data_IF_304114922826
#
_entry.id   IF_304114922826
#
_cell.length_a   1.000
_cell.length_b   1.000
_cell.length_c   1.000
_cell.angle_alpha   90.00
_cell.angle_beta   90.00
_cell.angle_gamma   90.00
#
_symmetry.space_group_name_H-M   'P 1'
#
loop_
_entity.id
_entity.type
_entity.pdbx_description
1 polymer ?
#
# COMPACT_ATOMS: atom_id res chain seq x y z
N UNK A 1 16.10 10.55 -22.24
CA UNK A 1 14.05 10.31 -21.64
C UNK A 1 13.53 9.90 -22.84
N UNK A 2 12.98 8.76 -21.83
CA UNK A 2 12.33 7.29 -22.44
C UNK A 2 11.34 7.84 -22.86
N UNK A 3 10.21 7.17 -23.80
CA UNK A 3 8.62 7.79 -24.24
C UNK A 3 7.92 7.19 -23.83
N UNK A 4 8.33 6.35 -22.18
CA UNK A 4 7.07 5.84 -21.58
C UNK A 4 6.60 7.24 -20.80
N UNK A 5 7.78 7.97 -20.16
CA UNK A 5 7.28 9.30 -19.97
C UNK A 5 6.47 10.49 -20.99
N UNK A 6 5.65 10.15 -21.71
CA UNK A 6 4.95 10.28 -23.09
C UNK A 6 3.52 10.00 -23.07
N UNK A 7 2.96 8.75 -22.54
CA UNK A 7 1.96 8.45 -21.84
C UNK A 7 1.38 9.20 -20.89
N UNK A 8 0.03 9.69 -21.14
CA UNK A 8 -0.38 10.49 -20.51
C UNK A 8 -1.05 9.80 -19.07
N UNK A 9 -1.49 8.36 -19.67
CA UNK A 9 -1.91 7.91 -17.65
C UNK A 9 -0.86 8.07 -16.71
N UNK A 10 0.42 7.56 -17.34
CA UNK A 10 1.69 7.20 -16.09
C UNK A 10 1.98 8.86 -15.69
N UNK A 11 1.64 10.22 -16.57
CA UNK A 11 1.80 11.72 -16.92
C UNK A 11 0.61 11.84 -15.24
N UNK A 12 -0.41 11.62 -15.67
CA UNK A 12 -1.87 11.57 -14.35
C UNK A 12 -1.30 10.92 -13.56
N UNK A 13 -0.63 9.65 -13.44
CA UNK A 13 -0.70 8.56 -12.15
C UNK A 13 0.57 9.51 -11.03
N UNK A 14 1.88 9.94 -11.96
CA UNK A 14 2.95 10.43 -11.14
C UNK A 14 2.79 11.91 -10.55
N UNK A 15 1.48 12.54 -11.04
CA UNK A 15 0.99 14.33 -10.84
C UNK A 15 0.06 14.11 -9.22
N UNK A 16 -0.68 12.67 -9.38
CA UNK A 16 -1.43 12.16 -8.33
C UNK A 16 -0.80 11.73 -7.38
N UNK A 17 0.25 11.02 -7.74
CA UNK A 17 0.75 10.61 -6.44
C UNK A 17 1.54 11.77 -6.06
N UNK A 18 2.61 12.30 -6.56
CA UNK A 18 3.08 13.76 -6.31
C UNK A 18 2.32 14.67 -5.22
N UNK A 19 0.99 14.68 -5.84
CA UNK A 19 0.03 16.12 -4.69
C UNK A 19 -0.34 15.10 -3.80
N UNK A 20 -0.44 13.70 -3.66
CA UNK A 20 -0.88 12.85 -2.45
C UNK A 20 0.05 12.92 -1.27
N UNK A 21 1.39 12.46 -2.21
CA UNK A 21 2.91 13.03 -1.10
C UNK A 21 2.94 14.21 -0.41
N UNK A 22 2.65 15.02 -1.08
CA UNK A 22 2.77 16.27 -0.48
C UNK A 22 2.07 16.83 0.71
N UNK A 23 0.68 16.37 0.45
CA UNK A 23 -0.61 16.76 1.33
C UNK A 23 -0.11 15.43 2.65
N UNK A 24 0.05 14.59 2.63
CA UNK A 24 0.85 13.44 3.56
C UNK A 24 1.94 14.25 4.44
N UNK A 25 3.04 14.40 3.42
CA UNK A 25 4.57 15.23 3.92
C UNK A 25 3.87 16.27 5.57
N UNK A 26 3.10 17.11 4.82
CA UNK A 26 2.65 18.24 5.42
C UNK A 26 1.97 17.58 6.59
N UNK A 27 1.01 16.56 6.61
CA UNK A 27 0.33 15.91 7.65
C UNK A 27 1.66 15.39 8.63
N UNK A 28 2.65 14.92 7.93
CA UNK A 28 3.35 13.71 8.71
C UNK A 28 4.47 15.08 9.87
N UNK A 29 4.59 15.89 9.70
CA UNK A 29 5.33 16.84 10.14
C UNK A 29 4.61 17.58 11.39
N UNK A 30 3.23 17.65 11.28
CA UNK A 30 1.84 18.22 11.97
C UNK A 30 1.52 17.06 12.80
N UNK A 31 2.19 15.87 12.79
CA UNK A 31 1.84 14.64 13.42
C UNK A 31 2.38 14.41 14.44
N UNK A 32 4.13 14.55 14.52
CA UNK A 32 4.80 14.77 15.04
C UNK A 32 4.79 15.72 16.29
N UNK A 33 4.63 16.94 15.76
CA UNK A 33 4.53 18.29 16.83
C UNK A 33 3.67 17.77 17.70
N UNK A 34 2.26 17.42 17.02
CA UNK A 34 0.68 16.71 17.67
C UNK A 34 1.36 15.55 19.02
N UNK A 35 2.17 14.83 18.54
CA UNK A 35 2.60 13.41 19.70
C UNK A 35 3.28 13.98 20.50
N UNK A 36 4.48 14.86 20.74
CA UNK A 36 5.78 15.66 21.49
C UNK A 36 4.52 16.20 22.36
N UNK A 37 4.20 16.82 22.23
CA UNK A 37 2.67 17.95 22.72
C UNK A 37 1.38 17.30 23.50
N UNK A 38 0.77 16.27 23.31
CA UNK A 38 -0.06 15.59 23.42
C UNK A 38 -0.24 15.11 24.54
N UNK A 39 -0.86 16.06 25.69
CA UNK A 39 -2.12 15.61 26.82
C UNK A 39 -3.14 15.63 27.13
N UNK A 40 -4.30 14.94 26.97
CA UNK A 40 -5.63 14.65 27.32
C UNK A 40 -6.11 15.07 28.48
N UNK A 41 -5.23 15.44 29.14
CA UNK A 41 -5.48 15.32 30.84
C UNK A 41 -5.81 17.35 31.24
N UNK A 42 -4.60 17.89 30.33
CA UNK A 42 -4.53 18.65 30.65
C UNK A 42 -5.47 20.14 29.70
N UNK A 43 -6.20 20.69 30.03
CA UNK A 43 -7.48 21.34 29.51
C UNK A 43 -6.32 22.98 29.34
N UNK A 44 -5.50 23.33 29.15
CA UNK A 44 -4.54 24.00 28.82
C UNK A 44 -5.11 24.88 26.87
N UNK A 45 -5.06 26.10 26.52
CA UNK A 45 -5.19 26.81 25.80
C UNK A 45 -4.29 25.83 24.49
N UNK A 46 -3.25 25.66 24.53
CA UNK A 46 -2.40 25.05 23.87
C UNK A 46 -2.97 23.85 23.45
N UNK A 47 -3.54 23.05 24.74
CA UNK A 47 -4.19 21.31 23.91
C UNK A 47 -5.66 21.72 23.64
N UNK A 48 -5.97 23.08 23.96
CA UNK A 48 -7.31 23.25 22.52
C UNK A 48 -7.07 23.78 20.78
N UNK A 49 -5.95 24.01 21.20
CA UNK A 49 -5.37 24.63 20.02
C UNK A 49 -4.85 23.10 18.79
N UNK A 50 -3.76 22.17 19.83
CA UNK A 50 -3.65 21.04 19.08
C UNK A 50 -4.96 20.58 18.81
N UNK A 51 -5.79 20.16 19.77
CA UNK A 51 -7.31 19.45 19.36
C UNK A 51 -7.93 20.11 17.98
N UNK A 52 -7.65 21.33 18.08
CA UNK A 52 -8.52 21.73 16.73
C UNK A 52 -7.51 21.20 15.71
N UNK A 53 -6.58 21.27 15.55
CA UNK A 53 -5.30 21.37 14.21
C UNK A 53 -4.97 19.58 14.17
N UNK A 54 -5.39 18.93 15.24
CA UNK A 54 -5.31 17.55 15.27
C UNK A 54 -6.56 16.84 14.42
N UNK A 55 -7.82 17.34 14.19
CA UNK A 55 -9.25 17.24 13.69
C UNK A 55 -8.74 17.35 12.48
N UNK A 56 -8.43 18.73 11.78
CA UNK A 56 -7.88 18.84 10.41
C UNK A 56 -6.51 17.92 10.06
N UNK A 57 -5.59 17.91 10.49
CA UNK A 57 -4.61 16.90 10.30
C UNK A 57 -4.89 15.30 9.84
N UNK A 58 -6.50 15.12 10.97
CA UNK A 58 -6.96 13.72 10.45
C UNK A 58 -7.61 13.39 9.22
N UNK A 59 -8.30 14.65 9.47
CA UNK A 59 -9.10 14.46 8.07
C UNK A 59 -8.12 14.78 6.88
N UNK A 60 -7.27 15.27 6.61
CA UNK A 60 -6.19 15.34 5.03
C UNK A 60 -5.51 14.08 5.40
N UNK A 61 -5.10 13.15 6.58
CA UNK A 61 -4.42 11.99 6.36
C UNK A 61 -5.60 11.01 5.87
N UNK A 62 -6.90 10.95 6.34
CA UNK A 62 -7.98 10.32 5.99
C UNK A 62 -8.28 9.97 4.48
N UNK A 63 -8.66 11.72 4.30
CA UNK A 63 -8.78 12.11 3.06
C UNK A 63 -7.45 11.70 1.89
N UNK A 64 -6.43 12.17 2.19
CA UNK A 64 -5.24 10.96 1.51
C UNK A 64 -4.61 9.49 1.39
N UNK A 65 -5.35 8.79 2.35
CA UNK A 65 -4.90 7.15 2.60
C UNK A 65 -6.17 6.84 1.65
N UNK A 66 -7.51 7.11 1.55
CA UNK A 66 -8.61 7.12 0.37
C UNK A 66 -8.10 7.40 -0.87
N UNK A 67 -7.41 8.59 -1.15
CA UNK A 67 -7.11 8.41 -2.59
C UNK A 67 -6.36 7.30 -3.00
N UNK A 68 -5.46 7.34 -2.08
CA UNK A 68 -3.99 6.04 -2.55
C UNK A 68 -4.65 4.75 -2.56
N UNK A 69 -6.14 4.27 -2.34
CA UNK A 69 -6.74 3.21 -2.39
C UNK A 69 -7.02 3.25 -4.09
N UNK A 70 -7.95 4.47 -4.43
CA UNK A 70 -7.79 4.56 -5.69
C UNK A 70 -7.08 4.62 -6.92
N UNK A 71 -5.51 5.18 -6.23
CA UNK A 71 -4.53 5.24 -6.93
C UNK A 71 -3.82 3.99 -7.21
N UNK A 72 -3.99 3.79 -6.17
CA UNK A 72 -3.50 1.56 -6.63
C UNK A 72 -4.51 0.83 -8.01
N UNK A 73 -5.41 0.89 -8.15
CA UNK A 73 -6.35 0.42 -8.92
C UNK A 73 -5.85 1.18 -10.49
N UNK A 74 -5.93 2.46 -10.46
CA UNK A 74 -5.50 3.45 -11.38
C UNK A 74 -4.04 3.24 -11.56
N UNK A 75 -2.44 2.60 -10.62
CA UNK A 75 -1.90 2.12 -11.52
C UNK A 75 -1.65 0.79 -12.17
N UNK A 76 -2.31 -0.05 -11.48
CA UNK A 76 -2.53 -1.38 -12.57
C UNK A 76 -3.23 -0.84 -13.85
N UNK A 77 -4.04 0.02 -13.93
CA UNK A 77 -4.74 0.28 -15.03
C UNK A 77 -3.67 0.99 -15.93
N UNK A 78 -2.59 1.78 -15.40
CA UNK A 78 -1.65 2.82 -16.33
C UNK A 78 -0.69 1.82 -16.67
N UNK A 79 -0.23 0.34 -16.00
CA UNK A 79 1.05 -0.42 -16.52
C UNK A 79 0.14 -1.38 -17.71
N UNK A 80 -1.26 -1.91 -16.84
CA UNK A 80 -1.88 -2.51 -18.19
C UNK A 80 -1.86 -2.03 -19.80
N UNK A 81 -2.06 -0.64 -19.51
CA UNK A 81 -2.32 -0.21 -20.77
C UNK A 81 -0.83 0.31 -21.78
N UNK A 82 0.29 0.26 -20.46
CA UNK A 82 1.33 0.60 -20.91
C UNK A 82 2.45 -0.48 -21.89
N UNK A 83 1.48 -2.15 -21.82
CA UNK A 83 1.73 -2.85 -22.24
C UNK A 83 1.68 -2.83 -23.71
N UNK A 84 0.56 -1.99 -24.44
CA UNK A 84 0.65 -1.90 -25.54
C UNK A 84 2.14 -1.36 -26.58
N UNK A 85 2.67 -0.32 -25.55
CA UNK A 85 4.07 0.14 -25.86
C UNK A 85 5.01 -0.26 -25.56
N UNK A 86 5.24 -1.37 -25.00
CA UNK A 86 6.60 -2.51 -24.61
C UNK A 86 6.42 -3.47 -25.43
N UNK A 87 7.21 -3.60 -26.04
CA UNK A 87 7.37 -4.77 -27.16
C UNK A 87 7.56 -6.21 -26.39
N UNK A 88 6.62 -7.33 -26.55
CA UNK A 88 6.51 -8.67 -26.08
C UNK A 88 5.52 -8.50 -24.48
N UNK A 89 5.01 -7.38 -24.40
CA UNK A 89 4.06 -7.59 -23.24
C UNK A 89 2.62 -7.21 -23.83
N UNK A 90 1.75 -8.69 -23.58
CA UNK A 90 0.92 -9.21 -24.23
C UNK A 90 -0.31 -8.23 -23.03
N UNK A 91 -0.11 -8.49 -21.64
CA UNK A 91 -0.48 -8.11 -20.33
C UNK A 91 0.87 -7.58 -18.96
N UNK A 92 -0.18 -6.63 -18.42
CA UNK A 92 1.23 -5.95 -17.00
C UNK A 92 1.67 -6.94 -16.50
N UNK A 93 1.44 -8.08 -16.07
CA UNK A 93 2.04 -9.05 -15.92
C UNK A 93 3.58 -9.49 -16.31
N UNK A 94 3.88 -9.02 -17.81
CA UNK A 94 5.37 -8.99 -18.21
C UNK A 94 5.80 -7.84 -17.85
N UNK A 95 5.38 -6.77 -17.60
CA UNK A 95 5.72 -5.30 -17.04
C UNK A 95 6.17 -5.67 -15.36
N UNK A 96 5.03 -6.22 -14.86
CA UNK A 96 5.64 -6.22 -13.40
C UNK A 96 7.00 -7.48 -13.23
N UNK A 97 7.44 -8.16 -14.27
CA UNK A 97 8.60 -9.54 -14.25
C UNK A 97 9.58 -8.87 -14.67
N UNK A 98 10.01 -7.17 -14.85
CA UNK A 98 11.08 -6.72 -14.93
C UNK A 98 11.54 -6.20 -13.45
N UNK A 99 12.50 -5.70 -13.42
CA UNK A 99 13.26 -5.22 -12.15
C UNK A 99 12.32 -4.10 -11.67
N UNK A 100 12.42 -4.15 -10.17
CA UNK A 100 11.31 -3.60 -9.45
C UNK A 100 10.05 -3.53 -9.58
N UNK A 101 9.74 -4.46 -10.34
CA UNK A 101 7.52 -4.68 -10.80
C UNK A 101 7.48 -5.59 -9.41
N UNK A 102 7.77 -6.33 -9.06
CA UNK A 102 7.07 -7.86 -8.09
C UNK A 102 7.62 -6.65 -6.82
N UNK A 103 8.62 -5.84 -6.91
CA UNK A 103 8.68 -5.73 -5.16
C UNK A 103 8.00 -4.27 -4.70
N UNK A 104 7.66 -3.51 -5.93
CA UNK A 104 6.74 -2.30 -6.04
C UNK A 104 5.49 -2.50 -5.61
N UNK A 105 4.88 -4.04 -6.16
CA UNK A 105 3.16 -4.32 -6.15
C UNK A 105 3.33 -4.71 -4.61
N UNK A 106 4.55 -5.50 -4.40
CA UNK A 106 4.06 -6.16 -2.52
C UNK A 106 4.20 -5.09 -2.14
N UNK A 107 5.11 -4.03 -1.99
CA UNK A 107 5.24 -2.80 -1.28
C UNK A 107 3.42 -2.16 -1.14
N UNK A 108 2.96 -2.11 -2.48
CA UNK A 108 1.31 -1.38 -2.51
C UNK A 108 0.34 -1.82 -1.69
N UNK A 109 0.85 -3.64 -2.10
CA UNK A 109 -0.41 -4.47 -1.27
C UNK A 109 -0.24 -3.83 0.47
N UNK A 110 1.29 -4.19 0.80
CA UNK A 110 1.34 -3.68 2.69
C UNK A 110 1.07 -3.00 2.75
N UNK A 111 1.23 -1.63 1.93
CA UNK A 111 0.38 -0.37 2.38
C UNK A 111 -0.90 -0.25 2.60
N UNK A 112 -1.90 -0.67 1.59
CA UNK A 112 -3.00 -1.08 1.45
C UNK A 112 -4.04 -1.35 2.71
N UNK A 113 -2.66 -2.18 3.40
CA UNK A 113 -3.06 -3.38 4.82
C UNK A 113 -3.34 -2.02 5.56
N UNK A 114 -1.67 -1.46 5.97
CA UNK A 114 -2.23 -0.69 7.15
C UNK A 114 -2.89 0.63 7.00
N UNK A 115 -3.06 0.82 5.87
CA UNK A 115 -4.16 2.02 5.41
C UNK A 115 -5.28 1.54 5.92
N UNK A 116 -5.77 0.46 5.83
CA UNK A 116 -6.79 -0.33 6.39
C UNK A 116 -7.44 -0.19 7.42
N UNK A 117 -5.88 -0.83 8.54
CA UNK A 117 -6.08 -0.56 10.36
C UNK A 117 -5.75 0.68 10.40
N UNK A 118 -5.35 1.60 9.96
CA UNK A 118 -5.01 2.97 10.31
C UNK A 118 -7.30 3.72 9.93
N UNK A 119 -7.18 3.15 9.43
CA UNK A 119 -9.37 3.79 9.04
C UNK A 119 -9.73 3.11 10.16
N UNK A 120 -9.42 1.35 10.34
CA UNK A 120 -10.30 0.99 12.04
C UNK A 120 -10.00 2.28 13.24
N UNK A 121 -8.52 1.95 13.55
CA UNK A 121 -8.42 2.80 14.56
C UNK A 121 -9.09 4.30 14.68
N UNK A 122 -9.44 5.18 13.37
CA UNK A 122 -9.82 6.50 13.26
C UNK A 122 -11.17 6.11 13.77
N UNK A 123 -11.81 5.07 13.12
CA UNK A 123 -13.27 5.03 12.89
C UNK A 123 -13.67 4.75 14.94
N UNK A 124 -12.26 3.74 15.40
CA UNK A 124 -13.01 3.31 16.93
C UNK A 124 -12.30 4.80 17.82
N UNK A 125 -11.60 5.68 17.51
CA UNK A 125 -11.37 6.99 18.15
C UNK A 125 -12.49 7.93 18.07
N UNK A 126 -13.07 7.82 17.23
CA UNK A 126 -14.18 8.67 16.52
C UNK A 126 -15.19 8.40 17.60
N UNK A 127 -15.60 7.03 18.08
CA UNK A 127 -16.69 6.82 18.81
C UNK A 127 -16.57 6.62 20.42
N UNK A 128 -15.49 7.12 20.98
CA UNK A 128 -14.94 7.16 21.75
C UNK A 128 -14.37 8.69 22.46
N UNK A 129 -15.38 9.17 23.37
CA UNK A 129 -15.28 10.41 23.99
C UNK A 129 -13.64 10.64 24.65
N UNK A 130 -12.92 9.76 25.16
CA UNK A 130 -11.61 9.57 25.50
C UNK A 130 -10.10 9.63 25.20
N UNK A 131 -10.54 9.54 23.52
CA UNK A 131 -9.52 10.06 22.51
C UNK A 131 -8.53 8.89 22.57
N UNK A 132 -8.24 7.90 23.35
CA UNK A 132 -7.60 6.91 23.71
C UNK A 132 -6.39 6.56 22.74
N UNK A 133 -7.06 6.41 21.20
CA UNK A 133 -5.91 5.59 20.44
C UNK A 133 -5.48 6.76 19.94
N UNK A 134 -6.03 8.23 19.91
CA UNK A 134 -5.07 9.41 19.41
C UNK A 134 -3.31 9.50 18.60
N UNK A 135 -2.81 8.90 20.32
CA UNK A 135 -1.44 8.63 19.85
C UNK A 135 -0.95 7.20 19.07
N UNK A 136 -1.85 6.39 19.21
CA UNK A 136 -1.54 5.13 18.51
C UNK A 136 -1.71 5.14 16.85
N UNK A 137 -3.02 5.92 16.69
CA UNK A 137 -2.85 6.07 15.29
C UNK A 137 -1.94 7.20 14.71
N UNK A 138 -1.69 8.24 15.40
CA UNK A 138 -0.69 8.95 14.47
C UNK A 138 0.69 8.32 14.45
N UNK A 139 1.10 7.21 15.48
CA UNK A 139 2.63 6.85 15.16
C UNK A 139 2.17 5.35 14.29
N UNK A 140 1.35 4.93 14.00
CA UNK A 140 0.74 4.08 12.85
C UNK A 140 0.94 5.16 11.56
N UNK A 141 0.42 6.16 11.50
CA UNK A 141 0.52 6.48 10.07
C UNK A 141 1.90 7.34 10.02
N UNK A 142 2.64 7.41 10.86
CA UNK A 142 4.38 7.85 11.11
C UNK A 142 5.05 6.76 9.87
N UNK A 143 4.58 5.24 10.14
CA UNK A 143 5.01 4.15 9.68
C UNK A 143 4.42 4.08 8.56
N UNK A 144 2.74 4.24 8.19
CA UNK A 144 2.86 4.25 6.88
C UNK A 144 3.30 5.66 6.04
N UNK A 145 3.65 6.44 6.45
CA UNK A 145 4.50 7.60 5.48
C UNK A 145 5.70 6.93 5.39
N UNK A 146 6.53 6.52 6.21
CA UNK A 146 8.05 5.76 5.88
C UNK A 146 7.66 4.85 4.52
N UNK A 147 6.58 3.80 4.62
CA UNK A 147 6.29 2.78 3.78
C UNK A 147 5.88 3.42 2.48
N UNK A 148 5.11 4.45 2.45
CA UNK A 148 4.76 5.42 1.23
C UNK A 148 5.66 6.27 0.66
N UNK A 149 6.78 6.44 1.19
CA UNK A 149 8.11 6.93 0.71
C UNK A 149 8.46 5.99 0.39
N UNK A 150 8.90 5.09 0.60
CA UNK A 150 9.79 4.34 -0.49
C UNK A 150 9.06 3.92 -1.69
N UNK A 151 7.63 3.67 -0.94
CA UNK A 151 6.73 3.08 -2.60
C UNK A 151 6.86 4.24 -3.83
N UNK A 152 6.95 5.41 -3.58
CA UNK A 152 7.20 6.39 -4.26
C UNK A 152 8.33 6.74 -5.03
N UNK A 153 9.72 6.40 -3.76
CA UNK A 153 10.61 6.71 -4.83
C UNK A 153 10.99 4.91 -5.67
N UNK A 154 10.45 4.02 -5.29
CA UNK A 154 10.24 2.41 -6.15
C UNK A 154 9.61 2.73 -7.21
N UNK A 155 8.72 3.38 -7.65
CA UNK A 155 7.43 3.91 -8.43
C UNK A 155 8.31 4.93 -9.24
N UNK A 156 9.48 5.35 -8.93
CA UNK A 156 9.83 6.47 -9.94
C UNK A 156 11.46 5.59 -10.28
N UNK A 157 11.85 4.69 -10.02
CA UNK A 157 13.12 3.94 -10.05
C UNK A 157 12.40 2.66 -10.83
N UNK A 158 11.28 2.63 -10.72
CA UNK A 158 10.42 1.28 -11.81
C UNK A 158 10.50 2.11 -13.11
N UNK A 159 9.53 2.99 -12.96
CA UNK A 159 9.13 3.53 -14.36
C UNK A 159 10.23 3.71 -15.42
N UNK A 160 11.44 4.55 -15.07
CA UNK A 160 12.77 4.91 -15.03
C UNK A 160 13.20 3.83 -15.95
N UNK A 161 13.13 2.76 -15.04
CA UNK A 161 14.05 1.62 -15.89
C UNK A 161 13.38 0.61 -16.74
N UNK A 162 12.06 0.85 -17.34
CA UNK A 162 11.19 -0.18 -18.26
C UNK A 162 12.04 -0.12 -19.45
N UNK A 163 12.73 -1.08 -19.78
CA UNK A 163 13.23 -1.29 -21.48
C UNK A 163 12.35 -1.21 -22.15
N UNK A 164 11.97 -0.07 -22.97
CA UNK A 164 10.88 0.16 -24.12
C UNK A 164 11.63 -0.38 -25.49
N UNK A 165 12.46 -1.36 -25.66
CA UNK A 165 13.81 -1.65 -27.10
C UNK A 165 13.81 -3.48 -26.46
N UNK A 166 13.60 -4.14 -25.49
CA UNK A 166 13.97 -4.75 -25.33
C UNK A 166 12.45 -6.02 -25.06
N UNK A 167 12.96 -7.30 -25.61
CA UNK A 167 11.34 -7.86 -25.67
C UNK A 167 11.39 -8.57 -24.31
N UNK A 168 10.39 -8.15 -23.67
CA UNK A 168 9.65 -8.18 -22.21
C UNK A 168 9.53 -10.40 -21.94
N UNK A 169 9.52 -10.68 -21.00
CA UNK A 169 9.04 -12.33 -20.95
C UNK A 169 7.12 -12.39 -21.17
N UNK A 170 7.01 -12.93 -21.93
CA UNK A 170 5.26 -13.01 -22.39
C UNK A 170 4.84 -13.82 -20.97
N UNK A 171 3.19 -13.52 -20.95
CA UNK A 171 2.76 -14.20 -20.08
C UNK A 171 2.69 -15.37 -19.85
N UNK A 172 3.12 -16.36 -20.84
CA UNK A 172 3.02 -17.78 -20.72
C UNK A 172 3.95 -18.27 -20.39
N UNK A 173 4.89 -17.75 -20.52
CA UNK A 173 6.19 -18.16 -20.17
C UNK A 173 6.56 -17.95 -18.60
N UNK A 174 5.82 -16.71 -17.97
CA UNK A 174 5.78 -16.79 -16.19
C UNK A 174 5.12 -17.21 -15.79
N UNK A 175 3.91 -17.74 -16.22
CA UNK A 175 2.72 -18.75 -15.94
C UNK A 175 3.05 -20.60 -15.87
N UNK A 176 4.23 -20.73 -17.24
CA UNK A 176 4.33 -21.95 -17.16
C UNK A 176 6.12 -22.21 -16.22
N UNK A 177 6.52 -21.27 -16.27
CA UNK A 177 7.36 -21.13 -15.34
C UNK A 177 7.13 -21.19 -13.61
N UNK A 178 5.81 -20.94 -13.33
CA UNK A 178 5.27 -20.66 -11.76
C UNK A 178 4.85 -22.38 -11.87
N UNK A 179 4.19 -22.82 -12.78
CA UNK A 179 3.74 -24.53 -12.98
C UNK A 179 5.20 -25.73 -12.09
N UNK A 180 6.57 -25.40 -12.83
CA UNK A 180 7.38 -25.94 -13.05
C UNK A 180 8.47 -26.13 -11.57
N UNK A 181 8.31 -26.37 -10.23
CA UNK A 181 9.07 -26.43 -9.54
C UNK A 181 10.03 -25.60 -8.83
N UNK A 182 10.17 -23.87 -9.46
CA UNK A 182 11.20 -23.56 -9.01
C UNK A 182 11.02 -21.86 -7.92
N UNK A 183 9.71 -21.72 -7.70
CA UNK A 183 9.12 -20.87 -7.16
C UNK A 183 8.09 -21.38 -6.46
N UNK A 184 7.90 -22.14 -5.44
CA UNK A 184 7.15 -22.96 -4.54
C UNK A 184 7.04 -22.78 -3.32
N UNK A 185 7.11 -22.37 -2.23
CA UNK A 185 7.72 -22.25 -0.98
C UNK A 185 7.38 -23.83 -0.38
N UNK A 186 7.89 -24.44 0.11
CA UNK A 186 7.59 -26.37 0.77
C UNK A 186 7.43 -27.41 -0.55
N UNK A 187 7.72 -26.68 -1.82
CA UNK A 187 7.07 -27.93 -2.61
C UNK A 187 5.59 -28.49 -2.71
N UNK A 188 4.73 -27.59 -2.35
CA UNK A 188 3.58 -27.67 -2.30
C UNK A 188 3.08 -27.99 -3.97
N UNK A 189 1.57 -28.95 -4.13
CA UNK A 189 1.17 -28.84 -5.46
C UNK A 189 0.18 -28.15 -5.71
N UNK A 190 0.16 -27.86 -6.47
CA UNK A 190 -0.95 -26.21 -7.05
C UNK A 190 -2.39 -26.65 -6.32
N UNK A 191 -2.74 -27.47 -6.12
CA UNK A 191 -4.22 -27.67 -5.58
C UNK A 191 -4.26 -27.56 -3.77
N UNK A 192 -3.02 -27.91 -3.14
CA UNK A 192 -3.04 -28.02 -2.32
C UNK A 192 -2.60 -26.06 -1.33
N UNK A 193 -1.84 -25.80 -2.54
CA UNK A 193 -1.78 -23.86 -2.50
C UNK A 193 -3.27 -22.99 -1.98
N UNK A 194 -3.98 -23.59 -3.27
CA UNK A 194 -4.90 -22.93 -3.26
C UNK A 194 -6.26 -23.17 -2.25
N UNK A 195 -6.09 -24.39 -1.64
CA UNK A 195 -6.80 -25.03 -0.03
C UNK A 195 -5.88 -23.81 0.62
N UNK A 196 -4.72 -23.77 1.16
CA UNK A 196 -4.32 -22.96 2.34
C UNK A 196 -4.89 -21.50 1.93
N UNK A 197 -4.50 -21.24 0.48
CA UNK A 197 -5.02 -19.59 0.24
C UNK A 197 -6.69 -19.03 0.62
N UNK A 198 -7.45 -20.08 0.71
CA UNK A 198 -8.85 -20.58 0.98
C UNK A 198 -9.09 -19.74 2.77
N UNK A 199 -8.14 -20.97 3.33
CA UNK A 199 -8.29 -21.50 4.47
C UNK A 199 -7.83 -19.95 5.37
N UNK A 200 -6.36 -19.12 4.79
CA UNK A 200 -6.33 -17.96 5.25
C UNK A 200 -6.99 -16.96 5.58
N UNK A 201 -7.77 -16.82 4.19
CA UNK A 201 -8.72 -15.73 3.68
C UNK A 201 -9.99 -15.63 4.37
N UNK A 202 -10.07 -17.30 5.17
CA UNK A 202 -11.59 -17.49 5.73
C UNK A 202 -11.18 -17.03 7.41
N UNK A 203 -9.66 -17.60 7.65
CA UNK A 203 -9.14 -17.15 9.19
C UNK A 203 -8.71 -15.90 9.27
N UNK A 204 -8.68 -14.92 8.60
CA UNK A 204 -8.62 -13.28 8.34
C UNK A 204 -10.52 -13.45 8.42
N UNK A 205 -10.97 -13.45 7.93
CA UNK A 205 -12.44 -13.13 8.27
C UNK A 205 -12.46 -13.12 9.37
N UNK A 206 -12.24 -14.44 10.00
CA UNK A 206 -13.11 -14.82 11.41
C UNK A 206 -12.42 -14.25 12.43
N UNK A 207 -10.99 -13.78 12.14
CA UNK A 207 -10.25 -13.26 13.27
C UNK A 207 -10.87 -11.62 13.51
N UNK A 208 -10.81 -11.21 11.94
CA UNK A 208 -11.67 -9.85 12.06
C UNK A 208 -12.92 -9.43 12.71
N UNK A 209 -13.91 -10.98 13.11
CA UNK A 209 -14.86 -10.97 13.48
C UNK A 209 -14.89 -11.01 15.19
N UNK A 210 -13.94 -11.84 15.32
CA UNK A 210 -13.80 -11.90 16.52
C UNK A 210 -12.49 -10.96 17.76
N UNK A 211 -12.41 -9.71 16.96
CA UNK A 211 -11.87 -8.58 17.33
C UNK A 211 -10.25 -9.12 18.08
N UNK A 212 -10.02 -9.93 18.28
CA UNK A 212 -8.27 -10.88 19.02
C UNK A 212 -7.21 -9.56 18.40
N UNK A 213 -6.19 -10.07 18.72
CA UNK A 213 -5.00 -9.42 18.55
C UNK A 213 -4.85 -9.24 16.85
N UNK A 214 -4.77 -7.97 17.21
CA UNK A 214 -3.87 -7.24 15.77
C UNK A 214 -2.82 -8.32 15.24
N UNK A 215 -1.72 -8.04 16.26
CA UNK A 215 -0.30 -8.79 15.46
C UNK A 215 -0.69 -10.30 14.80
N UNK A 216 -1.76 -10.66 15.49
CA UNK A 216 -1.97 -12.37 14.60
C UNK A 216 -2.91 -11.81 12.97
N UNK A 217 -3.96 -10.73 13.29
CA UNK A 217 -3.79 -10.31 11.72
C UNK A 217 -3.25 -10.34 10.60
N UNK A 218 -1.77 -9.08 11.47
CA UNK A 218 -0.70 -9.19 10.49
C UNK A 218 -0.24 -10.22 9.90
N UNK A 219 0.53 -11.11 10.85
CA UNK A 219 1.03 -12.27 10.39
C UNK A 219 0.33 -12.77 9.42
N UNK A 220 -0.98 -13.41 9.50
CA UNK A 220 -1.66 -14.12 8.30
C UNK A 220 -1.79 -13.28 7.27
N UNK A 221 -2.21 -11.85 7.44
CA UNK A 221 -1.86 -11.17 6.06
C UNK A 221 -0.59 -11.20 5.37
N UNK A 222 0.39 -10.96 5.82
CA UNK A 222 1.86 -11.36 5.17
C UNK A 222 1.74 -12.24 5.04
N UNK A 223 1.32 -13.48 5.21
CA UNK A 223 1.61 -15.22 5.09
C UNK A 223 0.45 -15.09 3.78
N UNK A 224 -0.36 -14.29 3.77
CA UNK A 224 -1.48 -13.92 2.61
C UNK A 224 -0.95 -13.55 1.29
N UNK A 225 -0.49 -12.39 2.21
CA UNK A 225 0.16 -11.71 0.35
C UNK A 225 1.69 -12.55 -0.22
N UNK A 226 2.32 -13.33 0.98
CA UNK A 226 3.74 -14.07 0.01
C UNK A 226 2.95 -15.13 -0.77
N UNK A 227 1.91 -15.69 -0.20
CA UNK A 227 1.20 -16.29 -1.49
C UNK A 227 0.74 -15.85 -2.48
N UNK A 228 0.58 -14.49 -2.20
CA UNK A 228 -0.86 -14.42 -3.80
C UNK A 228 0.48 -13.70 -4.83
N UNK A 229 2.07 -13.61 -4.16
CA UNK A 229 3.23 -12.87 -4.83
C UNK A 229 3.82 -13.52 -5.52
N UNK A 230 3.39 -14.97 -5.92
CA UNK A 230 3.78 -16.32 -5.69
C UNK A 230 3.41 -17.37 -6.88
#
# INVERSE_FOLDING_TARGET
>A
MSSIFLSNEILIFLFLQTTIYTLLLISFIYSITILRDWDFKKSTALQYKLEKRSYLVILIISFSLFIKILLFFYFIFSIDNLSHFVVGAMCAAGIFSLEYGEISLFLKLTNLFFIGIWFVLNSLDLKRKDYKYTKIKLLLFIFIFICLTFEYILDFKFLSNIPLNEAVECCSVIFETSSISSKIPFGLVNSSLILIFYILFVLIVILNIQKKSILLLFLIYYLFIYLILQ
#
